data_IF_476514492191
#
_entry.id   IF_476514492191
#
_cell.length_a   1.000
_cell.length_b   1.000
_cell.length_c   1.000
_cell.angle_alpha   90.00
_cell.angle_beta   90.00
_cell.angle_gamma   90.00
#
_symmetry.space_group_name_H-M   'P 1'
#
loop_
_entity.id
_entity.type
_entity.pdbx_description
1 polymer ?
#
# COMPACT_ATOMS: atom_id res chain seq x y z
N UNK A 1 -12.13 -8.37 -19.86
CA UNK A 1 -11.34 -9.62 -19.06
C UNK A 1 -10.13 -9.51 -19.53
N UNK A 2 -9.45 -10.35 -18.84
CA UNK A 2 -7.88 -10.45 -19.07
C UNK A 2 -7.21 -11.73 -18.28
N UNK A 3 -6.50 -12.40 -19.20
CA UNK A 3 -5.91 -13.14 -19.13
C UNK A 3 -5.07 -14.04 -17.40
N UNK A 4 -5.37 -14.82 -16.97
CA UNK A 4 -4.61 -14.98 -15.81
C UNK A 4 -2.86 -14.50 -15.91
N UNK A 5 -2.75 -15.02 -16.89
CA UNK A 5 -1.38 -14.54 -17.19
C UNK A 5 -0.90 -12.71 -17.28
N UNK A 6 -2.31 -12.34 -18.04
CA UNK A 6 -2.01 -10.92 -17.76
C UNK A 6 -2.50 -9.87 -16.74
N UNK A 7 -2.95 -10.40 -15.75
CA UNK A 7 -3.51 -9.89 -14.67
C UNK A 7 -2.16 -9.53 -13.65
N UNK A 8 -2.28 -8.67 -12.88
CA UNK A 8 -0.72 -7.58 -11.98
C UNK A 8 -1.39 -7.85 -11.02
N UNK A 9 -0.97 -7.38 -10.13
CA UNK A 9 -0.41 -7.35 -8.49
C UNK A 9 -1.43 -5.95 -8.50
N UNK A 10 -2.33 -5.46 -7.35
CA UNK A 10 -3.06 -3.95 -7.50
C UNK A 10 -4.14 -4.30 -8.58
N UNK A 11 -4.32 -4.94 -9.21
CA UNK A 11 -5.53 -5.37 -9.81
C UNK A 11 -6.58 -6.03 -9.23
N UNK A 12 -7.86 -5.75 -9.43
CA UNK A 12 -9.12 -6.35 -8.62
C UNK A 12 -9.95 -7.00 -9.66
N UNK A 13 -10.12 -8.42 -9.48
CA UNK A 13 -10.91 -9.64 -10.24
C UNK A 13 -12.35 -9.98 -9.45
N UNK A 14 -13.30 -10.52 -10.08
CA UNK A 14 -14.62 -10.77 -9.90
C UNK A 14 -14.52 -12.49 -9.86
N UNK A 15 -14.41 -13.02 -9.16
CA UNK A 15 -14.57 -14.57 -9.10
C UNK A 15 -15.81 -14.85 -8.47
N UNK A 16 -16.82 -15.43 -8.90
CA UNK A 16 -18.21 -16.25 -8.45
C UNK A 16 -18.62 -15.27 -8.02
N UNK A 17 -18.70 -13.89 -8.08
CA UNK A 17 -19.43 -13.22 -7.49
C UNK A 17 -18.63 -12.16 -6.56
N UNK A 18 -17.57 -12.68 -6.18
CA UNK A 18 -16.81 -11.87 -4.94
C UNK A 18 -15.76 -11.33 -5.53
N UNK A 19 -15.32 -9.95 -4.75
CA UNK A 19 -13.91 -9.40 -6.12
C UNK A 19 -13.25 -9.24 -4.66
N UNK A 20 -11.98 -9.85 -5.77
CA UNK A 20 -10.29 -9.56 -4.85
C UNK A 20 -9.74 -8.93 -5.67
N UNK A 21 -8.73 -8.87 -4.67
CA UNK A 21 -7.61 -7.55 -4.35
C UNK A 21 -6.71 -8.68 -4.63
N UNK A 22 -5.52 -8.24 -5.79
CA UNK A 22 -4.71 -9.46 -6.11
C UNK A 22 -3.27 -8.80 -5.85
N UNK A 23 -2.66 -9.40 -4.41
CA UNK A 23 -1.51 -9.08 -3.91
C UNK A 23 -0.32 -9.80 -3.93
N UNK A 24 -0.70 -10.70 -4.75
CA UNK A 24 0.83 -11.77 -5.16
C UNK A 24 0.35 -12.62 -6.40
N UNK A 25 1.33 -12.02 -7.23
CA UNK A 25 1.58 -12.93 -8.63
C UNK A 25 2.41 -13.79 -8.88
N UNK A 26 2.41 -14.76 -9.52
CA UNK A 26 3.06 -15.75 -9.91
C UNK A 26 3.50 -16.59 -10.91
N UNK A 27 4.05 -16.74 -11.89
CA UNK A 27 3.85 -17.63 -13.00
C UNK A 27 4.90 -19.05 -13.23
N UNK A 28 4.65 -20.24 -13.55
CA UNK A 28 5.37 -21.11 -13.30
C UNK A 28 5.03 -21.95 -14.85
N UNK A 29 6.24 -22.32 -15.47
CA UNK A 29 6.20 -22.78 -16.48
C UNK A 29 6.31 -24.44 -16.33
N UNK A 30 5.55 -25.12 -16.77
CA UNK A 30 5.39 -26.77 -16.54
C UNK A 30 6.07 -27.82 -17.18
N UNK A 31 6.76 -28.60 -17.61
CA UNK A 31 7.59 -29.08 -18.21
C UNK A 31 6.94 -29.45 -19.60
N UNK A 32 5.78 -29.31 -19.75
CA UNK A 32 5.02 -30.07 -21.05
C UNK A 32 4.22 -28.20 -22.03
N UNK A 33 4.69 -27.21 -21.32
CA UNK A 33 4.44 -26.05 -22.12
C UNK A 33 3.43 -25.33 -21.37
N UNK A 34 2.80 -26.19 -20.76
CA UNK A 34 1.01 -25.26 -19.61
C UNK A 34 2.20 -24.42 -18.75
N UNK A 35 1.28 -23.17 -18.76
CA UNK A 35 2.01 -21.85 -17.97
C UNK A 35 0.92 -22.30 -16.59
N UNK A 36 0.98 -22.25 -15.33
CA UNK A 36 0.37 -21.64 -14.46
C UNK A 36 0.33 -20.80 -14.01
N UNK A 37 -0.15 -19.65 -13.30
CA UNK A 37 -0.30 -18.83 -12.60
C UNK A 37 -0.95 -18.95 -10.84
N UNK A 38 -0.35 -18.72 -10.24
CA UNK A 38 -0.82 -18.84 -8.66
C UNK A 38 -0.50 -16.98 -8.32
N UNK A 39 -2.13 -16.98 -7.84
CA UNK A 39 -2.42 -15.41 -7.11
C UNK A 39 -2.74 -15.46 -5.75
N UNK A 40 -2.12 -14.63 -5.16
CA UNK A 40 -2.26 -14.20 -3.42
C UNK A 40 -3.79 -13.52 -3.59
N UNK A 41 -4.84 -13.54 -3.43
CA UNK A 41 -6.07 -12.93 -3.28
C UNK A 41 -6.62 -12.44 -1.97
N UNK A 42 -7.01 -11.31 -1.87
CA UNK A 42 -8.09 -10.91 -0.60
C UNK A 42 -8.89 -10.57 -0.67
N UNK A 43 -9.88 -11.12 -0.41
CA UNK A 43 -10.99 -10.92 -0.45
C UNK A 43 -11.58 -9.66 0.25
N UNK A 44 -12.62 -8.69 -0.74
CA UNK A 44 -12.24 -6.93 -0.28
C UNK A 44 -13.80 -7.05 0.77
N UNK A 45 -14.66 -7.63 0.36
CA UNK A 45 -15.82 -7.93 1.65
C UNK A 45 -15.05 -8.08 2.93
N UNK A 46 -14.37 -9.11 3.27
CA UNK A 46 -14.36 -9.96 4.77
C UNK A 46 -12.80 -9.83 5.01
N UNK A 47 -11.42 -9.26 3.88
CA UNK A 47 -10.35 -9.08 4.31
C UNK A 47 -9.39 -10.38 4.00
N UNK A 48 -10.56 -11.59 4.13
CA UNK A 48 -9.56 -12.74 4.11
C UNK A 48 -8.44 -13.18 2.51
N UNK A 49 -7.69 -13.71 3.12
CA UNK A 49 -6.58 -14.09 2.00
C UNK A 49 -6.53 -15.65 1.52
N UNK A 50 -6.92 -15.59 0.40
CA UNK A 50 -6.53 -17.10 -0.58
C UNK A 50 -5.41 -16.83 -1.31
N UNK A 51 -5.13 -18.54 -1.58
CA UNK A 51 -3.96 -18.30 -2.73
C UNK A 51 -5.56 -19.64 -3.78
N UNK A 52 -4.85 -18.93 -5.45
CA UNK A 52 -5.54 -19.98 -6.27
C UNK A 52 -4.98 -19.84 -7.74
N UNK A 53 -4.68 -21.23 -8.12
CA UNK A 53 -3.84 -21.39 -9.51
C UNK A 53 -5.26 -21.22 -10.11
N UNK A 54 -4.46 -21.25 -11.95
CA UNK A 54 -5.05 -20.45 -12.58
C UNK A 54 -4.12 -21.13 -13.83
N UNK A 55 -4.98 -21.95 -14.95
CA UNK A 55 -4.22 -21.79 -16.02
C UNK A 55 -3.93 -20.28 -16.49
N UNK A 56 -3.16 -20.29 -17.16
CA UNK A 56 -2.35 -18.82 -17.89
C UNK A 56 -3.74 -18.61 -19.05
N UNK A 57 -4.16 -19.20 -19.80
CA UNK A 57 -5.19 -18.89 -20.66
C UNK A 57 -6.64 -18.62 -19.54
N UNK A 58 -6.71 -18.83 -18.64
CA UNK A 58 -7.82 -18.46 -17.73
C UNK A 58 -8.51 -17.05 -17.61
N UNK A 59 -9.83 -16.93 -17.95
CA UNK A 59 -10.23 -15.53 -18.56
C UNK A 59 -10.78 -15.13 -17.09
N UNK A 60 -10.50 -13.94 -16.25
CA UNK A 60 -10.83 -13.68 -14.91
C UNK A 60 -11.60 -12.05 -15.81
N UNK A 61 -12.74 -11.95 -14.76
CA UNK A 61 -13.17 -10.47 -14.94
C UNK A 61 -12.88 -9.52 -14.20
N UNK A 62 -11.98 -8.49 -14.43
CA UNK A 62 -11.40 -7.43 -14.18
C UNK A 62 -12.39 -6.25 -14.22
N UNK A 63 -12.18 -5.81 -12.94
CA UNK A 63 -13.18 -4.57 -12.04
C UNK A 63 -12.58 -3.73 -12.38
N UNK A 64 -13.11 -2.20 -13.34
CA UNK A 64 -12.28 -0.96 -13.08
C UNK A 64 -12.96 -0.50 -11.82
N UNK A 65 -11.78 0.05 -11.19
CA UNK A 65 -11.71 0.81 -9.85
C UNK A 65 -11.81 2.74 -10.10
N UNK A 66 -12.58 2.92 -9.40
CA UNK A 66 -12.59 4.55 -9.50
C UNK A 66 -11.73 5.02 -8.57
N UNK A 67 -10.53 6.02 -8.96
CA UNK A 67 -9.25 6.35 -8.28
C UNK A 67 -9.99 7.80 -7.84
N UNK A 68 -9.96 8.08 -6.83
CA UNK A 68 -9.89 9.78 -6.66
C UNK A 68 -8.84 10.29 -5.29
N UNK A 69 -8.53 11.23 -5.49
CA UNK A 69 -7.45 12.09 -4.32
C UNK A 69 -8.49 12.75 -3.09
N UNK A 70 -7.80 11.76 -1.92
CA UNK A 70 -8.05 12.05 -0.41
C UNK A 70 -7.16 12.90 0.07
N UNK A 71 -7.62 13.91 0.57
CA UNK A 71 -6.78 14.44 1.89
C UNK A 71 -6.83 13.71 3.21
N UNK A 72 -5.85 13.54 3.89
CA UNK A 72 -5.60 12.51 5.44
C UNK A 72 -5.66 13.81 6.44
N UNK A 73 -6.73 13.72 6.77
CA UNK A 73 -7.13 15.26 7.52
C UNK A 73 -6.29 14.39 9.67
N UNK A 74 -7.05 13.90 10.35
CA UNK A 74 -6.50 13.28 11.75
C UNK A 74 -6.97 11.45 11.83
N UNK A 75 -6.12 10.95 13.02
CA UNK A 75 -6.62 10.14 13.39
C UNK A 75 -7.19 10.25 14.80
N UNK A 76 -8.15 9.64 14.78
CA UNK A 76 -8.96 9.64 16.38
C UNK A 76 -9.14 8.24 16.44
N UNK A 77 -8.61 8.04 17.94
CA UNK A 77 -9.17 6.30 18.29
C UNK A 77 -8.85 5.38 17.46
N UNK A 78 -8.17 5.42 16.61
CA UNK A 78 -7.71 4.15 15.50
C UNK A 78 -8.33 4.42 14.40
N UNK A 79 -9.77 5.70 13.94
CA UNK A 79 -10.10 5.73 13.25
C UNK A 79 -9.33 6.77 12.48
N UNK A 80 -9.04 6.63 10.91
CA UNK A 80 -8.58 7.34 10.20
C UNK A 80 -9.39 8.36 9.25
N UNK A 81 -9.61 9.48 9.17
CA UNK A 81 -10.58 10.33 8.67
C UNK A 81 -9.75 11.03 7.48
N UNK A 82 -10.25 11.09 6.13
CA UNK A 82 -9.86 11.32 4.95
C UNK A 82 -11.07 12.37 4.21
N UNK A 83 -10.42 13.25 3.50
CA UNK A 83 -11.40 14.17 3.03
C UNK A 83 -11.31 14.32 1.29
N UNK A 84 -12.36 14.11 0.82
CA UNK A 84 -12.57 13.78 -0.86
C UNK A 84 -11.92 15.64 -1.46
N UNK A 85 -10.65 15.33 -2.09
CA UNK A 85 -10.16 16.82 -2.61
C UNK A 85 -11.72 17.86 -3.58
N UNK A 86 -11.60 17.01 -4.23
CA UNK A 86 -12.70 17.64 -5.56
C UNK A 86 -14.18 17.97 -4.53
N UNK A 87 -14.90 16.87 -3.94
CA UNK A 87 -16.50 17.27 -3.19
C UNK A 87 -16.02 17.53 -2.10
N UNK A 88 -15.20 17.55 -0.85
CA UNK A 88 -15.09 17.76 -0.01
C UNK A 88 -15.66 16.09 1.00
N UNK A 89 -16.37 15.91 0.84
CA UNK A 89 -17.09 14.12 1.54
C UNK A 89 -15.88 14.06 2.16
N UNK A 90 -16.27 13.50 3.77
CA UNK A 90 -15.45 12.83 4.58
C UNK A 90 -15.46 11.47 4.79
N UNK A 91 -14.65 10.32 4.59
CA UNK A 91 -14.93 9.13 4.55
C UNK A 91 -13.81 8.75 5.94
N UNK A 92 -14.15 7.80 6.84
CA UNK A 92 -13.44 7.35 7.86
C UNK A 92 -13.01 5.59 7.40
N UNK A 93 -11.98 5.20 7.54
CA UNK A 93 -10.99 4.28 7.66
C UNK A 93 -10.74 3.61 8.90
N UNK A 94 -11.01 2.68 9.21
CA UNK A 94 -10.27 1.65 10.45
C UNK A 94 -8.91 1.27 10.46
N UNK A 95 -8.07 1.16 11.27
CA UNK A 95 -6.76 0.46 11.58
C UNK A 95 -6.83 -0.52 10.77
N UNK A 96 -7.34 -1.89 10.46
CA UNK A 96 -7.00 -2.58 9.36
C UNK A 96 -7.44 -2.48 7.84
N UNK A 97 -7.86 -1.31 7.67
CA UNK A 97 -8.07 -1.10 6.37
C UNK A 97 -6.84 -0.12 5.90
N UNK A 98 -6.63 0.70 6.88
CA UNK A 98 -5.27 0.86 6.47
C UNK A 98 -4.21 0.93 6.91
N UNK A 99 -4.04 -0.23 7.57
CA UNK A 99 -2.29 -0.88 8.01
C UNK A 99 -1.24 -0.33 8.10
N UNK A 100 -0.35 -1.03 7.71
CA UNK A 100 0.87 -0.08 7.58
C UNK A 100 1.47 1.05 7.13
N UNK A 101 0.16 1.37 6.27
CA UNK A 101 -0.02 2.66 5.52
C UNK A 101 -0.25 3.87 6.29
N UNK A 102 -0.35 3.88 7.57
CA UNK A 102 -0.45 4.95 8.53
C UNK A 102 1.31 5.61 8.85
N UNK A 103 2.14 4.39 8.74
CA UNK A 103 3.40 5.18 8.70
C UNK A 103 3.97 6.62 7.70
N UNK A 104 3.12 6.30 6.55
CA UNK A 104 3.24 7.77 5.64
C UNK A 104 2.02 8.95 5.77
N UNK A 105 1.21 8.93 6.84
CA UNK A 105 0.08 9.33 6.77
C UNK A 105 0.20 10.50 7.47
N UNK A 106 1.03 12.13 6.92
CA UNK A 106 0.63 12.97 8.13
C UNK A 106 -0.16 13.99 7.71
N UNK A 107 -0.73 14.76 8.68
CA UNK A 107 -1.87 15.53 8.44
C UNK A 107 -1.70 17.01 6.94
N UNK A 108 -2.74 16.38 6.22
CA UNK A 108 -2.45 17.11 4.71
C UNK A 108 -1.90 16.25 4.01
N UNK A 109 -1.63 15.23 4.08
CA UNK A 109 -0.93 14.57 2.72
C UNK A 109 -1.90 14.15 2.02
N UNK A 110 -1.84 13.96 0.44
CA UNK A 110 -2.89 13.71 -0.52
C UNK A 110 -2.21 12.02 -0.29
N UNK A 111 -2.98 11.27 -0.63
CA UNK A 111 -3.15 9.48 -1.04
C UNK A 111 -4.64 9.66 -2.17
N UNK A 112 -4.30 8.58 -3.18
CA UNK A 112 -5.53 7.97 -4.07
C UNK A 112 -6.00 6.84 -3.12
N UNK A 113 -7.18 7.09 -3.31
CA UNK A 113 -8.18 5.54 -2.65
C UNK A 113 -8.60 5.07 -4.10
N UNK A 114 -8.96 3.82 -3.98
CA UNK A 114 -9.81 2.90 -4.90
C UNK A 114 -11.03 2.39 -4.08
N UNK A 115 -12.09 2.94 -5.01
CA UNK A 115 -12.98 2.11 -4.71
C UNK A 115 -14.00 1.74 -5.91
N UNK A 116 -15.36 0.92 -5.60
CA UNK A 116 -15.87 0.53 -6.26
C UNK A 116 -17.00 0.44 -5.98
N UNK A 117 -18.31 1.06 -6.83
CA UNK A 117 -19.93 1.50 -6.28
C UNK A 117 -19.84 2.55 -5.25
N UNK A 118 -18.96 3.18 -4.61
CA UNK A 118 -18.86 4.01 -3.82
C UNK A 118 -18.03 3.34 -2.31
N UNK A 119 -18.16 2.48 -2.51
CA UNK A 119 -16.98 1.38 -1.43
C UNK A 119 -15.61 1.50 -1.43
N UNK A 120 -14.75 1.19 -0.41
CA UNK A 120 -13.38 1.53 0.06
C UNK A 120 -12.90 -0.01 -0.68
N UNK A 121 -12.07 0.22 -1.89
CA UNK A 121 -11.20 -1.15 -1.89
C UNK A 121 -9.45 -1.50 -1.75
N UNK A 122 -9.01 -0.07 -1.42
CA UNK A 122 -7.95 0.77 -1.10
C UNK A 122 -7.02 1.74 -1.37
N UNK A 123 -5.98 1.41 -0.78
CA UNK A 123 -5.38 3.44 -0.64
C UNK A 123 -3.89 2.70 -1.48
N UNK A 124 -4.08 3.96 -2.89
CA UNK A 124 -2.50 3.82 -3.40
C UNK A 124 -1.56 4.82 -2.93
N UNK A 125 -0.32 4.60 -2.26
CA UNK A 125 0.63 5.59 -2.22
C UNK A 125 1.42 5.89 -3.41
N UNK A 126 2.03 6.84 -3.25
CA UNK A 126 3.41 7.21 -3.78
C UNK A 126 4.24 6.21 -3.79
N UNK A 127 4.88 6.40 -4.44
CA UNK A 127 6.42 4.90 -4.50
C UNK A 127 7.57 5.51 -3.50
N UNK A 128 8.01 6.74 -3.54
CA UNK A 128 8.47 7.73 -2.73
C UNK A 128 7.55 8.71 -1.80
N UNK A 129 7.57 8.90 -0.51
CA UNK A 129 7.04 9.83 0.42
C UNK A 129 8.22 10.52 1.29
N UNK A 130 8.02 11.70 1.68
CA UNK A 130 8.47 12.65 2.51
C UNK A 130 7.91 12.31 4.07
N UNK A 131 8.82 12.20 4.66
CA UNK A 131 8.74 12.18 6.06
C UNK A 131 10.21 13.36 7.02
N UNK A 132 9.33 13.69 8.33
CA UNK A 132 10.40 14.56 8.73
C UNK A 132 11.12 13.43 10.04
N UNK A 133 12.44 13.37 10.23
CA UNK A 133 12.52 13.27 11.36
C UNK A 133 12.74 14.17 12.76
N UNK A 134 11.76 13.14 13.96
CA UNK A 134 11.64 13.78 15.05
C UNK A 134 12.55 13.58 16.04
N UNK A 135 13.30 12.07 15.57
CA UNK A 135 14.42 11.52 17.37
C UNK A 135 15.44 11.02 16.62
N UNK A 136 16.44 10.97 16.92
CA UNK A 136 17.61 9.93 16.42
C UNK A 136 17.79 9.34 17.72
N UNK A 137 18.30 8.00 17.70
CA UNK A 137 18.39 7.32 18.83
C UNK A 137 19.46 6.37 18.44
N UNK A 138 20.71 6.19 19.50
CA UNK A 138 21.60 6.13 19.37
C UNK A 138 21.98 5.00 18.95
N UNK A 139 23.19 4.93 18.39
CA UNK A 139 24.15 3.32 17.75
C UNK A 139 24.08 2.45 18.32
N UNK A 140 23.61 1.63 18.00
CA UNK A 140 23.82 -0.11 19.03
C UNK A 140 24.34 -0.86 18.30
N UNK A 141 25.41 -0.94 18.35
CA UNK A 141 26.49 -2.16 17.59
C UNK A 141 27.53 -1.65 16.63
N UNK A 142 28.12 -2.32 15.71
CA UNK A 142 29.12 -2.05 14.83
C UNK A 142 28.39 -1.84 13.34
N UNK A 143 27.32 -1.73 13.53
CA UNK A 143 26.48 -0.36 12.31
C UNK A 143 26.66 0.98 12.21
N UNK A 144 26.65 0.97 10.96
CA UNK A 144 27.73 2.47 10.56
C UNK A 144 25.96 3.26 10.03
N UNK A 145 24.71 2.27 10.56
CA UNK A 145 23.79 3.31 10.57
C UNK A 145 22.92 3.49 11.57
N UNK A 146 22.50 4.64 11.83
CA UNK A 146 21.76 5.19 12.98
C UNK A 146 19.88 4.84 12.88
N UNK A 147 19.55 4.73 14.08
CA UNK A 147 17.90 4.43 14.08
C UNK A 147 17.20 5.83 14.05
N UNK A 148 16.61 6.08 13.26
CA UNK A 148 15.10 7.11 13.64
C UNK A 148 13.93 6.76 13.53
N UNK A 149 13.17 7.76 14.40
CA UNK A 149 11.91 7.94 14.51
C UNK A 149 11.16 9.43 13.89
N UNK A 150 10.52 8.65 12.65
CA UNK A 150 9.62 9.95 11.70
C UNK A 150 8.62 10.35 12.37
N UNK A 151 8.19 11.61 12.25
CA UNK A 151 6.65 12.35 12.71
C UNK A 151 5.39 11.50 12.28
N UNK A 152 5.37 10.52 11.72
CA UNK A 152 4.65 9.44 11.56
C UNK A 152 4.74 8.31 12.60
N UNK A 153 5.94 7.98 13.18
CA UNK A 153 5.96 6.85 14.44
C UNK A 153 6.54 5.90 13.84
N UNK A 154 6.88 5.83 12.06
CA UNK A 154 7.83 4.65 11.88
C UNK A 154 9.40 4.86 12.13
N UNK A 155 10.44 3.95 12.44
CA UNK A 155 11.74 3.14 12.68
C UNK A 155 11.99 3.04 11.41
N UNK A 156 13.36 3.17 11.37
CA UNK A 156 13.89 3.28 9.82
C UNK A 156 15.59 3.47 10.69
N UNK A 157 16.29 2.78 9.44
CA UNK A 157 17.30 2.98 9.60
C UNK A 157 18.11 3.78 8.68
N UNK A 158 18.77 4.99 8.62
CA UNK A 158 19.38 6.09 8.39
C UNK A 158 20.82 6.45 8.07
N UNK A 159 21.53 6.81 7.26
CA UNK A 159 22.83 7.04 6.86
C UNK A 159 23.12 8.14 8.55
N UNK A 160 24.38 7.83 9.34
CA UNK A 160 24.15 8.99 10.52
C UNK A 160 24.92 10.67 10.34
N UNK A 161 24.66 11.06 9.07
CA UNK A 161 24.17 12.40 8.69
C UNK A 161 22.96 12.79 9.05
N UNK A 162 22.32 12.22 9.11
CA UNK A 162 20.61 12.35 8.78
C UNK A 162 20.72 13.42 10.63
N UNK A 163 19.92 13.77 10.87
CA UNK A 163 19.87 14.86 11.94
C UNK A 163 18.25 15.07 12.45
N UNK A 164 17.58 15.51 13.78
CA UNK A 164 16.33 15.92 13.97
C UNK A 164 15.90 16.80 13.14
N UNK A 165 14.94 16.70 12.34
CA UNK A 165 14.10 18.32 11.93
C UNK A 165 14.77 18.02 10.58
N UNK A 166 15.73 16.94 9.80
CA UNK A 166 15.66 16.18 8.63
C UNK A 166 14.35 16.28 7.57
N UNK A 167 13.98 16.40 6.75
CA UNK A 167 12.94 15.45 5.63
C UNK A 167 13.82 14.74 4.94
N UNK A 168 13.44 13.46 4.88
CA UNK A 168 13.83 11.86 4.36
C UNK A 168 13.01 11.45 3.32
N UNK A 169 13.37 11.32 2.39
CA UNK A 169 12.25 10.08 1.59
C UNK A 169 12.50 8.96 1.44
N UNK A 170 11.20 8.22 1.52
CA UNK A 170 11.14 6.73 2.25
C UNK A 170 10.74 5.94 0.74
N UNK A 171 11.11 4.51 0.58
CA UNK A 171 10.01 3.70 -0.19
C UNK A 171 8.76 3.25 0.79
N UNK A 172 7.67 3.31 -0.22
CA UNK A 172 6.49 2.95 0.58
C UNK A 172 6.62 1.54 0.70
N UNK A 173 6.97 0.79 -0.35
CA UNK A 173 6.94 -0.73 -0.91
C UNK A 173 7.71 -1.23 0.59
N UNK A 174 8.95 -0.86 0.50
CA UNK A 174 10.21 -1.54 1.25
C UNK A 174 10.28 -0.99 2.88
N UNK A 175 9.42 0.56 2.95
CA UNK A 175 9.83 0.87 4.47
C UNK A 175 11.78 1.72 4.62
N UNK A 176 11.83 1.66 3.36
CA UNK A 176 13.68 1.90 3.01
C UNK A 176 14.23 3.41 3.01
N UNK A 177 14.53 4.10 3.50
CA UNK A 177 15.17 5.41 3.66
C UNK A 177 16.03 5.31 1.86
N UNK A 178 15.60 6.05 1.48
CA UNK A 178 15.98 6.23 0.18
C UNK A 178 17.07 7.87 -0.44
N UNK A 179 16.64 8.79 0.47
CA UNK A 179 17.90 9.97 0.07
C UNK A 179 17.30 11.09 1.18
N UNK A 180 18.09 12.24 1.40
CA UNK A 180 17.61 13.28 2.69
C UNK A 180 16.69 14.26 1.13
N UNK A 181 15.53 14.51 1.58
CA UNK A 181 14.88 15.90 0.85
C UNK A 181 15.75 17.00 0.87
N UNK A 182 15.86 17.42 -0.41
CA UNK A 182 15.81 18.52 -0.64
C UNK A 182 15.29 20.05 -0.14
#
# INVERSE_FOLDING_TARGET
>A
MKTAFDTRPGSVVDIEGDLYFVTKWESHRGGRGATTVKMRLKNIANGSMTDKVFSSDDKLNDVILDRTVFEYLYNSSGVYVFMNSENYEQIELGEDDVGDMKYFLSEGATIDIQQHNGNFVGIILATYMKLRVVETLPLVGSNENIEVITNTGLKLEVPPSIQEGDEIIVNTSTFEFVEKAK
#
